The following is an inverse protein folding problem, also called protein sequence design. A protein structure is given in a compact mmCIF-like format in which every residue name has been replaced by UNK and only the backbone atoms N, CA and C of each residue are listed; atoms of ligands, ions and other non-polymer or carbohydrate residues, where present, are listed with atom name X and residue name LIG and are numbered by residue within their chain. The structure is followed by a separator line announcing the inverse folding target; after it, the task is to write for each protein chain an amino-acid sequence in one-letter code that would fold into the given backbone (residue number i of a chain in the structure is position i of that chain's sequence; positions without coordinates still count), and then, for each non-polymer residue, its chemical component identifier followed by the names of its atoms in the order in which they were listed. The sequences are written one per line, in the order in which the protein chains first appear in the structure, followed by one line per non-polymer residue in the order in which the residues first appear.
data_IF_247355472738
#
_entry.id   IF_247355472738
#
_cell.length_a   1.000
_cell.length_b   1.000
_cell.length_c   1.000
_cell.angle_alpha   90.00
_cell.angle_beta   90.00
_cell.angle_gamma   90.00
#
_symmetry.space_group_name_H-M   'P 1'
#
loop_
_entity.id
_entity.type
_entity.pdbx_description
1 polymer ?
#
# COMPACT_ATOMS: atom_id res chain seq x y z
N UNK A 1 30.82 0.70 11.19
CA UNK A 1 29.86 1.83 11.29
C UNK A 1 30.45 3.32 11.01
N UNK A 2 29.97 4.31 9.71
CA UNK A 2 29.85 5.41 9.67
C UNK A 2 30.01 6.39 10.74
N UNK A 3 28.98 5.96 12.11
CA UNK A 3 29.54 6.71 12.92
C UNK A 3 31.25 6.61 13.72
N UNK A 4 31.78 5.67 13.17
CA UNK A 4 33.29 5.21 13.57
C UNK A 4 34.11 6.36 12.72
N UNK A 5 33.44 6.96 11.63
CA UNK A 5 34.38 7.82 10.66
C UNK A 5 34.08 9.45 11.41
N UNK A 6 32.84 9.38 11.09
CA UNK A 6 32.49 11.06 11.68
C UNK A 6 30.96 11.10 11.79
N UNK A 7 30.60 10.99 12.78
CA UNK A 7 29.22 11.16 13.41
C UNK A 7 27.73 11.97 12.76
N UNK A 8 28.47 12.85 12.43
CA UNK A 8 27.77 13.51 11.00
C UNK A 8 27.50 13.13 9.24
N UNK A 9 28.19 12.77 9.51
CA UNK A 9 28.22 11.48 7.90
C UNK A 9 27.88 10.82 8.24
N UNK A 10 27.65 9.48 9.12
CA UNK A 10 26.49 8.79 9.51
C UNK A 10 25.54 9.16 9.90
N UNK A 11 24.87 10.26 10.37
CA UNK A 11 23.42 10.64 10.59
C UNK A 11 22.91 11.12 8.83
N UNK A 12 24.36 11.68 8.52
CA UNK A 12 23.51 11.92 6.63
C UNK A 12 23.38 11.19 6.08
N UNK A 13 24.20 9.61 5.50
CA UNK A 13 23.83 8.85 5.06
C UNK A 13 22.50 8.04 5.42
N UNK A 14 22.55 7.63 6.72
CA UNK A 14 21.31 6.94 7.42
C UNK A 14 20.11 7.43 7.04
N UNK A 15 19.83 9.59 7.14
CA UNK A 15 19.00 10.11 6.80
C UNK A 15 18.47 10.17 5.45
N UNK A 16 19.38 9.80 4.86
CA UNK A 16 19.32 9.82 3.27
C UNK A 16 18.33 8.28 2.79
N UNK A 17 19.29 7.44 2.99
CA UNK A 17 18.85 6.15 3.21
C UNK A 17 17.25 5.63 3.40
N UNK A 18 17.11 6.23 4.55
CA UNK A 18 16.01 6.46 4.56
C UNK A 18 14.80 6.72 4.54
N UNK A 19 15.25 7.77 3.69
CA UNK A 19 14.33 8.90 2.50
C UNK A 19 14.07 7.84 1.51
N UNK A 20 15.00 7.20 1.16
CA UNK A 20 14.71 6.48 -0.30
C UNK A 20 13.86 5.23 -0.24
N UNK A 21 13.53 4.33 1.48
CA UNK A 21 13.01 3.64 1.91
C UNK A 21 11.66 4.16 1.57
N UNK A 22 11.47 4.96 2.26
CA UNK A 22 9.74 5.52 2.14
C UNK A 22 9.42 5.98 1.19
N UNK A 23 8.28 5.43 0.52
CA UNK A 23 7.21 5.85 -0.87
C UNK A 23 6.28 6.99 -0.34
N UNK A 24 6.09 6.88 0.60
CA UNK A 24 4.72 7.80 1.37
C UNK A 24 4.45 8.51 0.22
N UNK A 25 5.32 9.59 0.03
CA UNK A 25 4.77 10.93 -0.65
C UNK A 25 4.87 10.66 -1.96
N UNK A 26 6.00 9.47 -2.85
CA UNK A 26 5.53 8.64 -4.29
C UNK A 26 4.28 8.74 -4.58
N UNK A 27 3.33 8.13 -3.45
CA UNK A 27 2.78 7.28 -3.56
C UNK A 27 1.14 8.03 -3.58
N UNK A 28 1.42 9.31 -2.36
CA UNK A 28 0.75 10.33 -2.46
C UNK A 28 0.46 11.27 -3.96
N UNK A 29 1.53 11.46 -4.42
CA UNK A 29 2.13 12.19 -5.79
C UNK A 29 0.91 11.78 -7.32
N UNK A 30 1.37 10.36 -6.76
CA UNK A 30 0.92 9.37 -8.31
C UNK A 30 -0.65 9.84 -8.20
N UNK A 31 -0.99 9.44 -6.89
CA UNK A 31 -2.82 9.08 -6.71
C UNK A 31 -3.26 10.44 -6.89
N UNK A 32 -2.59 11.27 -6.46
CA UNK A 32 -3.31 12.81 -6.49
C UNK A 32 -3.29 13.30 -8.31
N UNK A 33 -1.93 12.97 -8.76
CA UNK A 33 -2.02 12.95 -9.98
C UNK A 33 -2.87 12.68 -10.88
N UNK A 34 -3.61 10.74 -11.01
CA UNK A 34 -4.42 10.26 -11.50
C UNK A 34 -6.05 10.88 -11.34
N UNK A 35 -6.08 11.74 -10.04
CA UNK A 35 -6.99 11.94 -9.46
C UNK A 35 -7.67 12.90 -10.13
N UNK A 36 -6.66 14.43 -10.51
CA UNK A 36 -6.81 15.19 -11.27
C UNK A 36 -7.10 15.20 -12.65
N UNK A 37 -6.70 13.50 -13.21
CA UNK A 37 -6.96 13.10 -14.84
C UNK A 37 -8.55 12.63 -15.08
N UNK A 38 -8.52 12.10 -13.55
CA UNK A 38 -9.65 11.66 -13.52
C UNK A 38 -10.99 12.70 -13.60
N UNK A 39 -11.22 13.62 -12.72
CA UNK A 39 -11.71 14.22 -12.46
C UNK A 39 -12.01 15.25 -13.51
N UNK A 40 -11.07 15.58 -14.94
CA UNK A 40 -10.93 16.19 -16.11
C UNK A 40 -12.01 15.39 -16.60
N UNK A 41 -12.30 13.95 -16.90
CA UNK A 41 -13.08 13.26 -17.64
C UNK A 41 -12.45 13.23 -18.70
N UNK A 42 -10.86 12.47 -18.33
CA UNK A 42 -10.05 12.08 -19.63
C UNK A 42 -10.08 10.21 -19.19
N UNK A 43 -10.79 9.27 -19.41
CA UNK A 43 -10.58 8.11 -19.68
C UNK A 43 -9.33 7.91 -19.98
N UNK A 44 -8.84 8.12 -21.25
CA UNK A 44 -7.91 7.68 -21.95
C UNK A 44 -6.97 7.90 -21.34
N UNK A 45 -6.46 9.61 -20.87
CA UNK A 45 -5.05 9.66 -20.18
C UNK A 45 -5.60 9.26 -18.76
N UNK A 46 -6.53 8.52 -18.21
CA UNK A 46 -6.64 8.28 -16.72
C UNK A 46 -6.50 6.85 -16.77
N UNK A 47 -6.33 6.01 -17.90
CA UNK A 47 -6.14 4.54 -18.30
C UNK A 47 -4.58 4.11 -18.10
N UNK A 48 -4.21 5.56 -19.07
CA UNK A 48 -2.51 5.65 -19.36
C UNK A 48 -1.78 5.99 -17.98
N UNK A 49 -2.88 6.74 -17.25
CA UNK A 49 -1.80 7.25 -16.03
C UNK A 49 -1.84 5.86 -14.91
N UNK A 50 -3.16 4.99 -14.46
CA UNK A 50 -3.46 4.38 -14.22
C UNK A 50 -1.87 3.04 -14.15
N UNK A 51 -1.80 2.46 -15.79
CA UNK A 51 -1.35 1.84 -15.80
C UNK A 51 0.13 1.38 -15.38
N UNK A 52 0.84 3.01 -15.17
CA UNK A 52 2.13 3.11 -14.33
C UNK A 52 2.18 2.77 -12.95
N UNK A 53 1.02 2.08 -12.18
CA UNK A 53 1.03 2.19 -10.57
C UNK A 53 0.07 0.52 -10.69
N UNK A 54 -0.30 0.27 -11.50
CA UNK A 54 -1.02 -1.53 -11.57
C UNK A 54 -0.54 -2.09 -12.48
N UNK A 55 0.06 -3.58 -11.74
CA UNK A 55 -0.01 -4.88 -13.05
C UNK A 55 -0.76 -5.70 -13.91
N UNK A 56 -2.49 -4.94 -14.13
CA UNK A 56 -3.23 -5.01 -15.05
C UNK A 56 -3.61 -4.48 -16.04
N UNK A 57 -3.81 -4.91 -17.25
CA UNK A 57 -4.23 -4.57 -17.88
C UNK A 57 -5.83 -3.07 -17.95
N UNK A 58 -5.31 -2.45 -18.16
CA UNK A 58 -5.97 -0.85 -18.55
C UNK A 58 -6.88 -0.10 -19.47
N UNK A 59 -6.55 -1.00 -20.48
CA UNK A 59 -7.27 -0.41 -21.75
C UNK A 59 -8.47 -0.48 -22.08
N UNK A 60 -9.34 -1.12 -20.90
CA UNK A 60 -10.54 -1.34 -21.11
C UNK A 60 -11.62 -0.88 -20.25
N UNK A 61 -10.89 -0.11 -18.77
CA UNK A 61 -11.15 0.03 -17.90
C UNK A 61 -12.11 1.17 -17.75
N UNK A 62 -13.38 1.30 -17.31
CA UNK A 62 -14.40 2.25 -16.64
C UNK A 62 -13.92 3.22 -15.22
N UNK A 63 -14.17 4.31 -16.05
CA UNK A 63 -13.88 5.27 -14.78
C UNK A 63 -14.02 4.13 -13.45
N UNK A 64 -15.10 4.03 -12.84
CA UNK A 64 -15.68 3.46 -11.74
C UNK A 64 -14.13 2.06 -11.19
N UNK A 65 -13.98 1.48 -12.67
CA UNK A 65 -13.29 0.57 -12.06
C UNK A 65 -11.27 0.90 -12.19
N UNK A 66 -11.12 2.65 -12.47
CA UNK A 66 -10.04 3.04 -12.42
C UNK A 66 -9.81 3.80 -10.85
N UNK A 67 -10.90 4.31 -10.67
CA UNK A 67 -10.81 4.64 -9.06
C UNK A 67 -10.91 3.54 -8.61
N UNK A 68 -11.18 2.28 -8.39
CA UNK A 68 -10.86 1.10 -7.17
C UNK A 68 -9.77 1.07 -7.71
N UNK A 69 -9.29 0.76 -8.79
CA UNK A 69 -7.77 0.47 -8.93
C UNK A 69 -6.80 1.18 -8.13
N UNK A 70 -7.24 2.48 -8.18
CA UNK A 70 -6.15 3.63 -7.18
C UNK A 70 -6.03 3.27 -6.19
N UNK A 71 -7.63 2.90 -5.57
CA UNK A 71 -7.83 3.16 -3.82
C UNK A 71 -6.66 1.55 -3.86
N UNK A 72 -7.05 0.68 -4.73
CA UNK A 72 -6.80 -0.58 -4.28
C UNK A 72 -4.79 -0.50 -3.83
N UNK A 73 -4.20 -0.32 -5.22
CA UNK A 73 -2.93 0.24 -5.32
C UNK A 73 -2.45 1.20 -3.84
N UNK A 74 -2.94 2.35 -3.85
CA UNK A 74 -3.52 3.19 -2.91
C UNK A 74 -2.82 2.69 -1.45
N UNK A 75 -4.29 1.38 -0.77
CA UNK A 75 -4.05 0.70 0.01
C UNK A 75 -3.40 0.05 0.26
N UNK A 76 -3.06 -0.81 -0.61
CA UNK A 76 -2.25 -2.03 -0.60
C UNK A 76 -0.55 -1.64 -0.17
N UNK A 77 -0.21 -0.14 -1.68
CA UNK A 77 0.95 0.03 -0.82
C UNK A 77 1.09 0.69 0.45
N UNK A 78 0.18 0.96 1.05
CA UNK A 78 0.81 2.24 2.37
C UNK A 78 1.22 0.90 3.23
N UNK A 79 0.66 -0.52 3.73
CA UNK A 79 1.75 -1.47 4.38
C UNK A 79 2.79 -1.54 3.59
N UNK A 80 2.94 -2.27 1.83
CA UNK A 80 4.34 -2.15 1.96
C UNK A 80 5.74 -0.95 1.66
N UNK A 81 4.56 -0.15 1.19
CA UNK A 81 5.55 1.03 0.75
C UNK A 81 6.04 2.33 1.76
N UNK A 82 5.48 1.78 3.16
CA UNK A 82 5.45 2.26 4.01
C UNK A 82 5.23 2.12 5.55
N UNK A 83 4.33 1.33 5.95
CA UNK A 83 4.18 0.96 7.65
C UNK A 83 4.96 -0.51 7.78
N UNK A 84 5.58 -1.45 6.24
CA UNK A 84 6.17 -2.22 6.35
C UNK A 84 7.81 -1.69 6.51
N UNK A 85 8.05 -1.24 6.02
CA UNK A 85 9.68 -0.41 6.28
C UNK A 85 9.79 0.19 7.59
N UNK A 86 8.56 0.80 7.46
CA UNK A 86 8.87 1.73 9.24
C UNK A 86 9.20 1.13 10.10
N UNK A 87 8.52 -0.52 10.13
CA UNK A 87 8.40 -1.72 11.05
C UNK A 87 9.71 -2.41 11.25
N UNK A 88 10.39 -2.10 10.05
CA UNK A 88 11.55 -3.05 10.06
C UNK A 88 13.04 -1.86 10.09
N UNK A 89 12.73 -0.93 10.16
CA UNK A 89 13.39 0.29 10.56
C UNK A 89 13.02 0.62 12.33
N UNK A 90 11.88 0.18 13.09
CA UNK A 90 12.13 0.19 14.12
C UNK A 90 12.95 -1.30 14.90
N UNK A 91 13.17 -2.08 14.20
CA UNK A 91 13.23 -3.81 14.33
C UNK A 91 15.06 -3.66 14.43
N UNK A 92 15.11 -3.59 13.28
CA UNK A 92 16.52 -3.36 12.64
C UNK A 92 17.64 -2.59 12.19
N UNK A 93 16.86 -1.10 12.22
CA UNK A 93 17.68 -0.16 11.77
C UNK A 93 17.37 -0.34 10.25
N UNK A 94 18.01 1.07 9.74
CA UNK A 94 18.67 1.17 8.06
C UNK A 94 18.79 0.12 7.36
N UNK A 95 19.39 -0.91 7.31
CA UNK A 95 19.73 -2.35 6.93
C UNK A 95 18.91 -2.93 6.57
N UNK A 96 17.70 -3.25 7.73
CA UNK A 96 17.02 -4.16 7.30
C UNK A 96 15.66 -3.70 6.99
N UNK A 97 15.28 -2.22 6.72
CA UNK A 97 14.81 -1.41 5.88
C UNK A 97 14.99 -1.80 4.42
N UNK A 98 16.12 -1.71 4.22
CA UNK A 98 16.92 -1.42 2.77
C UNK A 98 16.94 -3.16 2.71
N UNK A 99 16.67 -4.14 3.63
CA UNK A 99 16.86 -5.48 2.68
C UNK A 99 15.32 -5.96 2.45
N UNK A 100 14.09 -5.40 3.23
CA UNK A 100 12.79 -5.83 2.86
C UNK A 100 12.63 -4.58 1.71
N UNK A 101 12.77 -3.32 1.63
CA UNK A 101 12.46 -2.41 0.41
C UNK A 101 13.19 -3.38 -1.16
N UNK A 102 14.56 -3.77 -0.85
CA UNK A 102 14.75 -4.83 -2.08
C UNK A 102 13.77 -6.05 -2.21
N UNK A 103 13.64 -6.51 -1.51
CA UNK A 103 12.54 -7.70 -1.20
C UNK A 103 11.32 -6.99 -2.13
N UNK A 104 10.34 -6.22 -1.55
CA UNK A 104 9.42 -5.21 -2.21
C UNK A 104 9.41 -5.56 -3.69
N UNK A 105 10.72 -4.61 -4.39
CA UNK A 105 10.98 -3.97 -5.46
C UNK A 105 11.19 -4.94 -6.14
N UNK A 106 12.30 -6.14 -5.50
CA UNK A 106 11.76 -7.37 -6.64
C UNK A 106 10.79 -7.91 -7.04
N UNK A 107 9.72 -8.29 -6.15
CA UNK A 107 8.17 -8.70 -6.44
C UNK A 107 7.39 -7.93 -6.87
N UNK A 108 7.35 -6.01 -6.90
CA UNK A 108 6.84 -5.06 -7.85
C UNK A 108 7.52 -5.34 -9.06
N UNK A 109 8.97 -5.84 -9.50
CA UNK A 109 9.61 -5.75 -10.68
C UNK A 109 9.63 -7.46 -11.37
N UNK A 110 9.69 -8.62 -10.54
CA UNK A 110 9.65 -10.06 -11.12
C UNK A 110 8.54 -10.52 -11.07
N UNK A 111 7.28 -10.23 -10.30
CA UNK A 111 6.40 -10.73 -9.77
C UNK A 111 4.71 -11.02 -11.21
N UNK A 112 5.34 -10.21 -11.89
CA UNK A 112 4.37 -10.59 -13.12
C UNK A 112 5.10 -10.99 -14.24
N UNK A 113 4.80 -12.45 -14.29
CA UNK A 113 4.40 -13.30 -15.03
C UNK A 113 5.43 -13.34 -16.43
N UNK A 114 6.50 -13.97 -16.56
CA UNK A 114 6.48 -14.13 -17.63
C UNK A 114 7.16 -15.99 -17.68
N UNK A 115 6.87 -16.79 -18.57
CA UNK A 115 6.87 -18.08 -18.48
C UNK A 115 8.32 -18.43 -18.22
N UNK A 116 9.46 -17.56 -18.29
CA UNK A 116 10.86 -17.80 -18.38
C UNK A 116 11.17 -17.46 -16.89
N UNK A 117 9.94 -16.96 -15.71
CA UNK A 117 11.12 -16.30 -14.14
C UNK A 117 9.76 -17.01 -13.28
N UNK A 118 8.54 -18.05 -13.58
CA UNK A 118 7.73 -18.67 -12.84
C UNK A 118 7.98 -18.78 -11.40
N UNK A 119 8.94 -19.20 -11.22
CA UNK A 119 10.32 -19.89 -10.20
C UNK A 119 10.37 -18.90 -9.10
N UNK A 120 11.18 -18.00 -10.24
CA UNK A 120 11.84 -16.68 -9.29
C UNK A 120 10.50 -15.95 -8.55
N UNK A 121 9.55 -15.48 -9.49
CA UNK A 121 8.55 -14.90 -9.44
C UNK A 121 7.84 -15.23 -7.89
N UNK A 122 7.46 -16.37 -7.89
CA UNK A 122 6.80 -17.38 -7.21
C UNK A 122 7.92 -17.22 -5.64
N UNK A 123 8.76 -17.55 -5.80
CA UNK A 123 9.51 -16.95 -5.14
C UNK A 123 9.93 -15.83 -3.96
N UNK A 124 10.20 -14.47 -4.78
CA UNK A 124 9.77 -13.43 -4.72
C UNK A 124 8.67 -12.93 -3.86
N UNK A 125 7.66 -13.22 -4.08
CA UNK A 125 5.96 -12.81 -3.88
C UNK A 125 6.09 -13.99 -2.25
N UNK A 126 6.60 -14.89 -2.27
CA UNK A 126 6.40 -15.75 -1.02
C UNK A 126 7.43 -14.87 0.39
N UNK A 127 8.53 -14.57 -0.05
CA UNK A 127 9.24 -13.65 0.41
C UNK A 127 8.57 -12.33 1.08
N UNK A 128 7.86 -11.64 0.13
CA UNK A 128 7.12 -10.24 0.43
C UNK A 128 5.99 -10.80 1.25
N UNK A 129 5.13 -11.49 1.15
CA UNK A 129 4.11 -12.20 1.87
C UNK A 129 4.13 -12.75 3.07
N UNK A 130 5.53 -12.86 3.60
CA UNK A 130 6.12 -13.29 4.68
C UNK A 130 6.64 -12.33 5.40
N UNK A 131 7.45 -11.24 4.97
CA UNK A 131 7.96 -10.04 5.60
C UNK A 131 6.55 -9.05 5.98
N UNK A 132 5.85 -9.17 4.96
CA UNK A 132 4.13 -7.97 4.58
C UNK A 132 3.75 -8.96 6.07
N UNK A 133 4.00 -9.93 6.26
CA UNK A 133 2.78 -10.42 6.95
C UNK A 133 2.23 -10.01 8.76
N UNK A 134 3.32 -9.39 9.49
CA UNK A 134 2.67 -9.10 10.59
C UNK A 134 2.59 -8.05 10.62
N UNK A 135 3.88 -6.49 9.52
CA UNK A 135 2.66 -5.57 8.98
C UNK A 135 1.32 -5.18 8.74
N UNK A 136 1.09 -6.17 7.91
CA UNK A 136 -0.32 -6.02 7.56
C UNK A 136 -1.46 -6.37 8.32
N UNK A 137 -0.97 -7.03 9.53
CA UNK A 137 -1.83 -7.22 10.80
C UNK A 137 -2.09 -6.00 11.57
N UNK A 138 -0.80 -5.18 12.20
CA UNK A 138 -0.43 -3.95 12.35
C UNK A 138 -1.38 -2.93 11.68
N UNK A 139 -1.11 -2.75 10.59
CA UNK A 139 -1.48 -1.87 9.58
C UNK A 139 -3.56 -1.87 9.79
N UNK A 140 -4.22 -2.27 10.32
CA UNK A 140 -5.46 -2.68 11.25
C UNK A 140 -5.75 -1.71 12.31
N UNK A 141 -4.71 -1.53 13.42
CA UNK A 141 -4.64 -0.31 14.44
C UNK A 141 -4.59 0.83 13.14
N UNK A 142 -3.66 1.04 12.78
CA UNK A 142 -3.36 2.31 11.86
C UNK A 142 -4.66 2.62 11.17
N UNK A 143 -5.28 2.23 10.32
CA UNK A 143 -6.30 2.63 9.29
C UNK A 143 -7.49 2.69 10.31
N UNK A 144 -8.13 1.91 11.52
CA UNK A 144 -8.82 2.00 12.35
C UNK A 144 -9.10 3.59 12.76
N UNK A 145 -7.70 3.50 13.67
CA UNK A 145 -7.67 5.23 14.00
C UNK A 145 -7.58 6.27 12.81
N UNK A 146 -7.28 6.50 12.04
CA UNK A 146 -6.83 7.21 10.49
C UNK A 146 -8.31 7.23 10.45
N UNK A 147 -9.15 5.89 10.62
CA UNK A 147 -10.84 6.35 9.65
C UNK A 147 -11.73 7.24 11.20
N UNK A 148 -11.34 6.86 11.55
CA UNK A 148 -11.65 8.17 12.96
C UNK A 148 -11.51 9.40 12.70
N UNK A 149 -10.09 9.66 12.97
CA UNK A 149 -9.71 11.13 12.35
C UNK A 149 -10.51 11.86 11.12
N UNK A 150 -10.38 10.76 10.16
CA UNK A 150 -10.99 11.55 9.12
C UNK A 150 -12.65 11.30 9.02
N UNK A 151 -13.18 11.00 9.80
CA UNK A 151 -14.69 10.90 10.24
C UNK A 151 -15.45 10.13 9.35
N UNK A 152 -14.39 9.08 8.87
CA UNK A 152 -14.99 8.18 7.89
C UNK A 152 -15.81 7.12 8.72
N UNK A 153 -16.19 5.93 8.00
CA UNK A 153 -17.44 4.51 8.36
C UNK A 153 -16.51 3.96 9.36
N UNK A 154 -15.93 4.10 10.38
CA UNK A 154 -15.05 3.34 11.74
C UNK A 154 -15.77 1.87 11.78
N UNK A 155 -16.56 1.54 12.37
CA UNK A 155 -17.39 0.76 12.43
C UNK A 155 -17.67 -0.30 11.63
N UNK A 156 -17.93 0.27 9.67
CA UNK A 156 -18.07 -0.73 8.93
C UNK A 156 -16.32 -0.99 8.29
N UNK A 157 -15.42 -0.46 8.68
CA UNK A 157 -14.23 -0.33 7.96
C UNK A 157 -13.61 -1.59 9.13
N UNK A 158 -13.99 -1.84 10.24
CA UNK A 158 -13.28 -2.70 11.29
C UNK A 158 -14.59 -4.47 10.86
N UNK A 159 -15.42 -4.24 10.74
CA UNK A 159 -16.86 -5.07 10.09
C UNK A 159 -16.14 -5.69 9.09
N UNK A 160 -15.91 -4.88 7.76
CA UNK A 160 -15.18 -5.59 6.62
C UNK A 160 -14.07 -5.67 6.50
N UNK A 161 -13.12 -5.53 7.25
CA UNK A 161 -11.98 -6.26 7.62
C UNK A 161 -12.12 -7.73 8.41
N UNK A 162 -12.64 -7.72 9.38
CA UNK A 162 -12.53 -8.94 9.60
C UNK A 162 -13.51 -9.41 8.98
N UNK A 163 -14.06 -9.03 8.33
CA UNK A 163 -15.42 -10.56 7.13
C UNK A 163 -14.23 -10.70 6.27
N UNK A 164 -13.43 -10.08 5.09
CA UNK A 164 -12.79 -9.48 3.94
C UNK A 164 -11.22 -9.74 4.08
N UNK A 165 -10.48 -9.66 5.18
CA UNK A 165 -9.11 -10.08 5.65
C UNK A 165 -8.18 -11.17 4.42
N UNK A 166 -9.35 -12.20 3.95
CA UNK A 166 -8.91 -13.27 3.60
C UNK A 166 -9.17 -13.60 1.88
N UNK A 167 -10.02 -12.43 1.27
CA UNK A 167 -10.64 -12.34 0.15
C UNK A 167 -9.17 -11.98 -0.57
N UNK A 168 -8.34 -12.14 -0.93
CA UNK A 168 -7.11 -12.10 -1.46
C UNK A 168 -6.22 -13.37 -1.81
N UNK A 169 -5.69 -13.32 -3.11
CA UNK A 169 -4.58 -14.74 -3.36
C UNK A 169 -3.23 -14.21 -2.24
N UNK A 170 -2.67 -12.87 -1.74
CA UNK A 170 -1.92 -12.86 -0.96
C UNK A 170 -2.63 -12.83 0.71
N UNK A 171 -1.91 -13.34 1.66
CA UNK A 171 -2.57 -13.67 2.66
C UNK A 171 -2.35 -11.79 3.63
N UNK A 172 -1.81 -11.29 2.86
CA UNK A 172 -1.86 -8.92 3.33
C UNK A 172 -2.51 -8.21 2.59
N UNK A 173 -2.75 -8.33 1.47
CA UNK A 173 -3.33 -6.92 0.48
C UNK A 173 -4.88 -7.03 1.03
N UNK A 174 -5.68 -7.75 0.93
CA UNK A 174 -6.99 -7.86 1.60
C UNK A 174 -7.36 -6.94 3.08
N UNK A 175 -5.98 -6.88 3.67
CA UNK A 175 -6.38 -5.81 5.14
C UNK A 175 -6.52 -4.99 4.94
N UNK A 176 -5.50 -4.34 4.70
CA UNK A 176 -5.44 -2.42 4.19
C UNK A 176 -6.82 -2.39 3.25
N UNK A 177 -7.18 -3.17 1.86
CA UNK A 177 -7.88 -3.17 1.19
C UNK A 177 -9.60 -2.61 1.55
N UNK A 178 -9.48 -3.91 2.36
CA UNK A 178 -10.99 -4.22 3.11
C UNK A 178 -11.23 -3.22 4.55
N UNK A 179 -10.37 -2.70 5.02
CA UNK A 179 -10.20 -1.35 5.78
C UNK A 179 -10.68 -0.15 5.00
N UNK A 180 -9.87 -0.10 3.90
CA UNK A 180 -10.52 0.77 3.23
C UNK A 180 -12.23 1.00 2.72
N UNK A 181 -12.16 -0.24 2.04
CA UNK A 181 -13.48 -0.33 1.60
C UNK A 181 -14.29 -0.36 2.35
N UNK A 182 -14.44 -0.51 3.81
CA UNK A 182 -15.32 -0.47 4.82
C UNK A 182 -15.38 1.34 5.11
N UNK A 183 -14.64 1.46 5.71
CA UNK A 183 -14.59 3.27 5.92
C UNK A 183 -14.90 3.56 4.54
N UNK A 184 -14.86 3.51 3.82
CA UNK A 184 -15.48 3.99 1.96
C UNK A 184 -16.29 3.64 1.93
N UNK A 185 -17.35 2.79 2.84
CA UNK A 185 -18.65 2.21 2.11
C UNK A 185 -18.87 1.92 0.39
N UNK A 186 -17.60 1.50 0.07
CA UNK A 186 -17.76 0.31 -1.62
C UNK A 186 -17.21 -1.01 -1.16
N UNK A 187 -17.47 -1.22 -2.68
CA UNK A 187 -16.84 -2.89 -3.12
C UNK A 187 -15.58 -2.34 -3.95
N UNK A 188 -14.61 -3.02 -3.65
CA UNK A 188 -13.31 -3.50 -4.67
C UNK A 188 -12.88 -4.71 -4.77
N UNK A 189 -12.24 -4.97 -5.59
CA UNK A 189 -11.71 -6.14 -5.99
C UNK A 189 -12.63 -6.95 -7.30
N UNK A 190 -13.10 -7.99 -7.44
CA UNK A 190 -13.84 -8.63 -7.92
C UNK A 190 -12.47 -9.20 -9.58
N UNK A 191 -13.15 -9.50 -10.21
CA UNK A 191 -12.77 -10.30 -11.48
C UNK A 191 -11.66 -9.21 -12.36
N UNK A 192 -10.72 -9.73 -12.61
CA UNK A 192 -10.09 -8.64 -13.83
C UNK A 192 -9.06 -9.41 -14.75
N UNK A 193 -8.87 -8.70 -15.80
CA UNK A 193 -8.26 -9.59 -16.85
C UNK A 193 -6.61 -8.91 -16.75
N UNK A 194 -5.82 -9.90 -16.93
CA UNK A 194 -4.30 -9.66 -16.66
C UNK A 194 -3.45 -10.52 -18.55
N UNK A 195 -2.91 -9.66 -19.24
CA UNK A 195 -2.22 -10.11 -20.54
C UNK A 195 -3.54 -11.26 -21.13
N UNK A 196 -4.82 -10.55 -21.24
CA UNK A 196 -5.79 -11.53 -21.94
C UNK A 196 -6.80 -12.31 -21.08
N UNK A 197 -6.42 -12.77 -19.94
CA UNK A 197 -6.61 -14.23 -19.27
C UNK A 197 -7.80 -13.30 -18.09
N UNK A 198 -8.80 -13.68 -17.61
CA UNK A 198 -9.77 -13.27 -16.46
C UNK A 198 -9.08 -13.88 -15.49
N UNK A 199 -9.10 -13.39 -14.51
CA UNK A 199 -8.50 -13.71 -13.16
C UNK A 199 -9.66 -13.64 -12.23
N UNK A 200 -10.07 -14.74 -11.82
CA UNK A 200 -11.15 -14.23 -11.05
C UNK A 200 -10.12 -14.49 -9.30
N UNK A 201 -11.42 -13.09 -8.88
CA UNK A 201 -10.89 -12.77 -7.66
C UNK A 201 -12.44 -12.65 -6.77
N UNK A 202 -11.96 -13.16 -5.45
CA UNK A 202 -13.13 -12.40 -4.67
C UNK A 202 -13.37 -10.62 -4.36
N UNK A 203 -14.93 -9.85 -4.24
CA UNK A 203 -14.95 -9.07 -3.60
C UNK A 203 -14.65 -8.49 -2.62
N UNK A 204 -13.82 -7.07 -1.63
CA UNK A 204 -13.84 -6.74 -0.66
C UNK A 204 -14.76 -5.47 -0.48
N UNK A 205 -15.57 -5.97 0.78
CA UNK A 205 -16.70 -4.52 0.84
C UNK A 205 -18.02 -4.94 0.18
N UNK A 206 -19.00 -4.13 0.66
CA UNK A 206 -20.71 -4.05 0.25
C UNK A 206 -20.81 -2.71 -1.03
N UNK A 207 -21.30 -3.64 -1.53
CA UNK A 207 -21.95 -2.13 -3.05
C UNK A 207 -22.75 -1.58 -2.42
N UNK A 208 -22.46 -0.51 -1.25
CA UNK A 208 -23.22 0.38 -0.60
C UNK A 208 -23.83 1.32 -1.21
N UNK A 209 -22.46 2.00 -2.01
CA UNK A 209 -22.54 2.78 -3.15
C UNK A 209 -21.79 2.93 -3.84
N UNK A 210 -21.97 3.49 -5.03
CA UNK A 210 -20.89 3.43 -6.31
C UNK A 210 -19.60 3.98 -5.82
N UNK A 211 -18.52 4.20 -6.06
CA UNK A 211 -16.95 4.73 -6.24
C UNK A 211 -17.37 5.84 -6.79
N UNK A 212 -17.13 7.13 -6.22
CA UNK A 212 -16.75 8.70 -6.64
C UNK A 212 -15.09 8.70 -6.47
N UNK A 213 -14.77 9.68 -7.60
CA UNK A 213 -13.16 10.07 -7.49
C UNK A 213 -12.73 10.89 -6.47
N UNK A 214 -13.16 11.63 -5.31
CA UNK A 214 -12.83 12.29 -4.06
C UNK A 214 -12.70 10.79 -3.25
N UNK A 215 -12.90 9.46 -3.25
CA UNK A 215 -12.51 8.45 -2.52
C UNK A 215 -11.20 7.92 -2.89
N UNK A 216 -10.64 8.79 -3.88
CA UNK A 216 -9.49 8.45 -3.83
C UNK A 216 -8.40 9.71 -2.77
N UNK A 217 -8.81 10.63 -2.98
CA UNK A 217 -8.29 11.48 -2.03
C UNK A 217 -8.67 11.45 -0.45
N UNK A 218 -9.63 10.22 -0.78
CA UNK A 218 -10.16 10.06 1.01
C UNK A 218 -9.25 8.93 1.47
N UNK A 219 -8.83 8.05 0.43
CA UNK A 219 -7.92 7.19 0.82
C UNK A 219 -6.24 7.39 0.96
N UNK A 220 -5.76 8.81 0.45
CA UNK A 220 -4.55 9.08 0.51
C UNK A 220 -4.71 10.02 1.80
N UNK A 221 -5.83 10.20 2.43
CA UNK A 221 -5.90 10.90 3.96
C UNK A 221 -5.95 9.80 4.73
N UNK A 222 -6.09 8.60 4.41
CA UNK A 222 -6.38 7.40 5.18
C UNK A 222 -4.87 7.23 5.40
N UNK A 223 -3.88 7.10 4.33
CA UNK A 223 -2.67 6.82 4.47
C UNK A 223 -1.84 7.63 5.17
N UNK A 224 -2.05 9.18 4.68
CA UNK A 224 -1.42 9.95 5.20
C UNK A 224 -0.75 10.06 7.20
N UNK A 225 -2.61 9.93 7.39
CA UNK A 225 -2.82 10.16 8.50
C UNK A 225 -2.04 8.70 9.39
N UNK A 226 -2.42 7.64 8.37
CA UNK A 226 -1.81 5.91 9.28
C UNK A 226 -0.22 6.34 8.92
N UNK A 227 0.37 6.92 8.05
CA UNK A 227 1.87 7.45 8.13
C UNK A 227 2.39 7.84 9.40
N UNK A 228 1.68 9.13 9.98
CA UNK A 228 1.97 10.23 10.67
C UNK A 228 1.94 9.54 11.68
N UNK A 229 0.83 8.26 12.19
CA UNK A 229 0.52 8.06 13.86
C UNK A 229 1.91 6.54 13.50
N UNK A 230 2.16 5.95 12.15
CA UNK A 230 3.57 5.26 12.39
C UNK A 230 4.53 5.72 12.95
N UNK A 231 5.03 6.55 12.00
CA UNK A 231 6.15 7.79 12.33
C UNK A 231 6.40 7.79 13.69
N UNK A 232 5.01 8.44 14.65
CA UNK A 232 5.43 8.56 16.25
C UNK A 232 5.34 7.64 17.08
N UNK A 233 4.78 6.41 16.75
CA UNK A 233 4.93 5.32 17.52
C UNK A 233 6.52 4.70 17.43
N UNK A 234 7.22 4.76 16.06
CA UNK A 234 8.26 4.39 15.94
C UNK A 234 9.15 5.46 16.63
N UNK A 235 8.96 6.15 16.50
CA UNK A 235 9.50 7.64 17.34
C UNK A 235 9.61 7.15 18.86
N UNK A 236 8.83 7.34 19.25
CA UNK A 236 8.33 6.50 20.66
C UNK A 236 9.07 5.47 21.35
N UNK A 237 8.89 4.29 20.37
CA UNK A 237 9.90 3.43 20.83
C UNK A 237 11.06 3.35 20.66
N UNK A 238 12.04 4.03 19.48
CA UNK A 238 13.56 4.57 19.51
C UNK A 238 13.35 5.43 21.13
N UNK A 239 13.06 6.36 21.19
CA UNK A 239 13.31 7.05 22.00
C UNK A 239 13.45 6.41 23.40
N UNK A 240 12.39 5.65 23.65
CA UNK A 240 12.54 4.65 25.01
C UNK A 240 12.57 3.76 25.10
N UNK A 241 12.94 3.21 24.02
CA UNK A 241 13.85 1.44 24.63
C UNK A 241 14.80 1.02 23.39
N UNK A 242 15.16 2.34 22.25
CA UNK A 242 16.55 1.96 21.74
C UNK A 242 17.61 3.41 21.70
N UNK A 243 17.32 3.84 23.25
CA UNK A 243 18.41 4.81 23.57
C UNK A 243 20.09 4.42 23.54
N UNK A 244 20.47 4.68 22.33
CA UNK A 244 22.29 4.25 22.42
C UNK A 244 22.61 5.10 22.65
#
# INVERSE_FOLDING_TARGET
TSYKIDEHFGIAIESFLVYTILSSKCLCDEAIKIYKIVKSGDINSSRIALSYIVGRQTDKLTFSEIIKAVIETVAENTVDGVLTPIFFLVIGGTPLAMAFKAISTLDSMIGYKNEKYEYFGKFSARMDDIFNFLPARLSVIFFIFSSMITGLDTKNCVRICMRDRKNHLSPNCAYPESLVAGALNIQLGGNHYYSGKLVEKPTIGDDIRSVDEDDIMKTVNLLRISTFMAILLAYYISDKYLSI
#
